data_IF_477320158654
#
_entry.id   IF_477320158654
#
_cell.length_a   1.000
_cell.length_b   1.000
_cell.length_c   1.000
_cell.angle_alpha   90.00
_cell.angle_beta   90.00
_cell.angle_gamma   90.00
#
_symmetry.space_group_name_H-M   'P 1'
#
loop_
_entity.id
_entity.type
_entity.pdbx_description
1 polymer ?
#
# COMPACT_ATOMS: atom_id res chain seq x y z
N UNK A 1 14.38 7.79 -3.11
CA UNK A 1 13.45 8.04 -2.26
C UNK A 1 11.94 8.09 -2.70
N UNK A 2 11.41 7.17 -2.90
CA UNK A 2 9.65 7.32 -3.71
C UNK A 2 8.87 8.52 -2.72
N UNK A 3 8.66 9.03 -2.97
CA UNK A 3 7.38 9.94 -2.82
C UNK A 3 5.77 10.06 -3.22
N UNK A 4 4.95 9.28 -2.47
CA UNK A 4 3.76 9.12 -2.82
C UNK A 4 2.88 10.48 -2.32
N UNK A 5 2.27 11.59 -3.38
CA UNK A 5 1.06 12.61 -2.88
C UNK A 5 -0.01 11.51 -2.20
N UNK A 6 -0.54 11.66 -1.41
CA UNK A 6 -1.84 11.04 -0.34
C UNK A 6 -2.27 12.37 0.09
N UNK A 7 -3.61 12.62 -0.38
CA UNK A 7 -4.50 13.94 0.06
C UNK A 7 -5.32 12.47 1.70
N UNK A 8 -4.99 13.55 2.64
CA UNK A 8 -5.49 13.23 3.68
C UNK A 8 -6.83 13.22 3.58
N UNK A 9 -7.70 12.58 3.86
CA UNK A 9 -9.42 12.61 3.74
C UNK A 9 -9.08 12.82 5.87
N UNK A 10 -9.76 13.91 5.74
CA UNK A 10 -10.09 14.11 7.58
C UNK A 10 -10.61 13.13 7.83
N UNK A 11 -10.24 12.90 9.46
CA UNK A 11 -11.09 11.63 9.88
C UNK A 11 -9.83 11.18 11.21
N UNK A 12 -8.85 10.69 10.79
CA UNK A 12 -7.80 9.61 11.44
C UNK A 12 -6.52 9.63 10.97
N UNK A 13 -5.92 10.71 10.62
CA UNK A 13 -4.87 10.36 9.91
C UNK A 13 -3.74 11.65 10.88
N UNK A 14 -2.82 10.78 11.47
CA UNK A 14 -1.74 10.98 12.54
C UNK A 14 -0.10 11.61 11.43
N UNK A 15 -0.21 12.92 11.94
CA UNK A 15 1.19 13.80 11.16
C UNK A 15 2.43 11.98 11.19
N UNK A 16 2.38 11.29 11.88
CA UNK A 16 3.03 9.89 12.09
C UNK A 16 2.92 8.78 11.23
N UNK A 17 1.78 8.73 10.43
CA UNK A 17 1.06 7.70 10.01
C UNK A 17 2.19 7.67 8.59
N UNK A 18 2.80 6.66 8.39
CA UNK A 18 3.67 5.41 7.39
C UNK A 18 2.53 4.63 6.43
N UNK A 19 2.23 4.71 5.14
CA UNK A 19 2.01 3.57 4.33
C UNK A 19 2.99 2.54 4.51
N UNK A 20 2.39 1.46 4.89
CA UNK A 20 3.24 -0.30 4.65
C UNK A 20 2.55 -0.95 3.71
N UNK A 21 3.95 -0.94 2.43
CA UNK A 21 2.72 -1.83 1.49
C UNK A 21 3.71 -3.11 1.53
N UNK A 22 2.98 -4.11 1.63
CA UNK A 22 3.33 -5.48 1.70
C UNK A 22 2.98 -6.53 -0.36
N UNK A 23 4.29 -7.10 -1.13
CA UNK A 23 3.87 -7.12 -2.04
C UNK A 23 4.75 -8.67 -2.24
N UNK A 24 4.57 -9.38 -3.13
CA UNK A 24 4.94 -11.07 -3.42
C UNK A 24 4.65 -10.88 -4.95
N UNK A 25 5.90 -11.76 -5.79
CA UNK A 25 5.44 -12.60 -7.02
C UNK A 25 4.56 -13.83 -6.88
N UNK A 26 3.91 -13.77 -7.52
CA UNK A 26 3.34 -15.36 -7.74
C UNK A 26 2.62 -15.78 -9.18
N UNK A 27 2.93 -16.92 -9.16
CA UNK A 27 2.60 -16.95 -10.65
C UNK A 27 1.35 -17.23 -11.42
N UNK A 28 1.28 -16.62 -12.70
CA UNK A 28 0.16 -16.20 -13.46
C UNK A 28 -1.57 -17.68 -13.17
N UNK A 29 -0.99 -18.74 -12.48
CA UNK A 29 -2.24 -19.68 -12.04
C UNK A 29 -2.90 -18.73 -10.80
N UNK A 30 -2.53 -17.75 -10.30
CA UNK A 30 -3.29 -17.03 -8.81
C UNK A 30 -3.98 -15.99 -9.44
N UNK A 31 -3.79 -15.33 -10.50
CA UNK A 31 -4.62 -14.43 -11.31
C UNK A 31 -6.29 -14.76 -12.10
N UNK A 32 -7.01 -15.85 -11.25
CA UNK A 32 -7.97 -16.36 -12.22
C UNK A 32 -8.55 -15.54 -11.78
N UNK A 33 -10.22 -15.80 -12.33
CA UNK A 33 -11.26 -14.47 -11.98
C UNK A 33 -12.28 -14.84 -10.50
N UNK A 34 -11.68 -16.29 -9.87
CA UNK A 34 -11.88 -16.11 -8.31
C UNK A 34 -11.18 -16.00 -7.47
N UNK A 35 -9.77 -15.04 -8.19
CA UNK A 35 -9.06 -15.01 -7.22
C UNK A 35 -9.03 -13.63 -6.87
N UNK A 36 -9.61 -13.58 -5.31
CA UNK A 36 -9.70 -12.20 -4.35
C UNK A 36 -7.92 -12.08 -3.86
N UNK A 37 -7.95 -10.97 -4.03
CA UNK A 37 -6.55 -10.83 -2.86
C UNK A 37 -6.32 -11.48 -1.84
N UNK A 38 -7.14 -11.64 -0.77
CA UNK A 38 -7.70 -12.20 0.62
C UNK A 38 -6.93 -13.46 0.56
N UNK A 39 -7.43 -14.23 -0.65
CA UNK A 39 -7.53 -15.97 -0.54
C UNK A 39 -6.00 -16.27 -1.21
N UNK A 40 -5.76 -15.46 -2.21
CA UNK A 40 -3.92 -15.28 -2.36
C UNK A 40 -3.50 -14.92 -1.72
N UNK A 41 -3.54 -14.36 -0.54
CA UNK A 41 -3.10 -13.93 1.01
C UNK A 41 -2.63 -14.95 1.49
N UNK A 42 -4.04 -15.73 1.79
CA UNK A 42 -3.78 -16.67 2.79
C UNK A 42 -2.95 -17.90 2.15
N UNK A 43 -3.09 -18.35 0.64
CA UNK A 43 -2.21 -18.99 0.06
C UNK A 43 -0.59 -18.58 0.12
N UNK A 44 -0.29 -17.56 -0.23
CA UNK A 44 1.36 -17.00 -0.01
C UNK A 44 1.89 -17.59 1.73
N UNK A 45 1.15 -17.03 2.13
CA UNK A 45 1.48 -17.57 3.76
C UNK A 45 1.41 -19.30 3.99
N UNK A 46 0.78 -19.68 3.51
CA UNK A 46 0.45 -21.12 3.62
C UNK A 46 2.24 -22.17 2.74
N UNK A 47 2.36 -21.25 1.56
CA UNK A 47 3.28 -21.75 0.92
C UNK A 47 4.94 -21.02 1.27
N UNK A 48 4.52 -20.32 2.24
CA UNK A 48 6.01 -19.32 2.50
C UNK A 48 6.86 -18.83 1.98
N UNK A 49 5.38 -17.69 0.79
CA UNK A 49 6.20 -16.95 -0.32
C UNK A 49 7.09 -16.08 0.42
N UNK A 50 8.11 -15.64 -0.82
CA UNK A 50 8.96 -14.23 0.31
C UNK A 50 7.94 -13.02 -0.45
N UNK A 51 7.65 -12.68 1.02
CA UNK A 51 7.38 -10.84 1.28
C UNK A 51 8.34 -10.19 1.04
N UNK A 52 8.65 -8.95 0.09
CA UNK A 52 8.57 -7.67 0.15
C UNK A 52 7.95 -7.01 1.12
N UNK A 53 8.45 -5.74 1.74
CA UNK A 53 7.79 -4.63 2.54
C UNK A 53 8.16 -3.70 1.90
N UNK A 54 7.75 -2.39 1.72
CA UNK A 54 8.19 -1.04 1.64
C UNK A 54 7.00 -0.45 2.17
N UNK A 55 7.77 0.58 3.20
CA UNK A 55 7.73 1.51 3.94
C UNK A 55 7.75 2.89 3.19
N UNK A 56 6.26 3.44 2.99
CA UNK A 56 5.95 5.17 2.66
C UNK A 56 5.52 6.20 3.59
N UNK A 57 7.01 7.37 3.55
CA UNK A 57 6.66 8.45 4.48
C UNK A 57 5.23 9.15 3.85
N UNK A 58 4.01 9.47 4.66
CA UNK A 58 2.90 9.95 4.08
C UNK A 58 3.42 11.54 4.41
N UNK A 59 3.77 12.32 3.24
CA UNK A 59 3.91 13.77 3.48
C UNK A 59 2.60 14.38 3.28
N UNK A 60 2.18 15.09 3.76
CA UNK A 60 1.37 16.14 3.73
C UNK A 60 1.32 17.44 2.44
N UNK A 61 0.44 17.29 1.37
CA UNK A 61 1.16 18.23 0.73
C UNK A 61 0.80 19.83 1.17
N UNK A 62 1.60 20.13 1.24
CA UNK A 62 1.37 21.88 1.42
C UNK A 62 0.19 22.43 1.01
N UNK A 63 -1.06 22.99 1.34
CA UNK A 63 -2.25 23.44 0.51
C UNK A 63 -1.43 24.60 -0.45
N UNK A 64 -1.32 24.89 -1.45
CA UNK A 64 -0.92 26.03 -2.43
C UNK A 64 -1.99 27.13 -1.91
N UNK A 65 -1.48 28.30 -1.43
CA UNK A 65 -2.02 29.29 -1.25
C UNK A 65 -2.38 30.15 -2.88
N UNK A 66 -3.45 30.00 -2.87
CA UNK A 66 -3.85 30.95 -3.74
C UNK A 66 -3.86 32.56 -3.03
N UNK A 67 -2.80 33.09 -3.64
CA UNK A 67 -2.45 34.18 -3.24
C UNK A 67 -3.67 34.84 -3.93
N UNK A 68 -3.76 35.78 -2.68
CA UNK A 68 -5.30 37.35 -3.66
C UNK A 68 -4.97 37.82 -4.54
#
# INVERSE_FOLDING_TARGET
MLKVPFRRKAGDSNARDDLMVLYCLVGKQWMSEDASAFRCWERVKKQDVMIKRKIIKIVQKAKAEQTQ
#
